data_IF_343058675576
#
_entry.id   IF_343058675576
#
_cell.length_a   1.000
_cell.length_b   1.000
_cell.length_c   1.000
_cell.angle_alpha   90.00
_cell.angle_beta   90.00
_cell.angle_gamma   90.00
#
_symmetry.space_group_name_H-M   'P 1'
#
loop_
_entity.id
_entity.type
_entity.pdbx_description
1 polymer ?
#
# COMPACT_ATOMS: atom_id res chain seq x y z
N UNK A 1 -13.39 -3.85 -5.75
CA UNK A 1 -13.58 -4.37 -7.18
C UNK A 1 -13.32 -6.04 -6.96
N UNK A 2 -14.17 -6.84 -8.05
CA UNK A 2 -14.05 -7.58 -8.52
C UNK A 2 -13.07 -8.02 -9.76
N UNK A 3 -11.87 -9.42 -9.70
CA UNK A 3 -11.35 -9.70 -10.36
C UNK A 3 -11.48 -11.30 -10.91
N UNK A 4 -11.71 -11.24 -12.09
CA UNK A 4 -11.98 -12.87 -12.78
C UNK A 4 -10.78 -13.10 -13.26
N UNK A 5 -10.58 -14.52 -12.64
CA UNK A 5 -9.15 -15.20 -13.28
C UNK A 5 -9.51 -16.03 -14.48
N UNK A 6 -8.40 -15.51 -15.37
CA UNK A 6 -8.26 -16.24 -16.99
C UNK A 6 -7.32 -17.73 -16.12
N UNK A 7 -6.83 -17.55 -15.44
CA UNK A 7 -6.33 -19.27 -15.29
C UNK A 7 -6.32 -19.60 -13.60
N UNK A 8 -6.51 -20.48 -13.41
CA UNK A 8 -6.32 -21.09 -11.78
C UNK A 8 -5.25 -20.35 -11.13
N UNK A 9 -5.56 -19.82 -9.84
CA UNK A 9 -4.67 -18.60 -8.87
C UNK A 9 -5.01 -19.38 -7.87
N UNK A 10 -4.56 -20.29 -7.39
CA UNK A 10 -5.08 -20.36 -5.81
C UNK A 10 -4.72 -19.54 -5.09
N UNK A 11 -5.26 -19.20 -3.69
CA UNK A 11 -5.18 -18.03 -2.77
C UNK A 11 -5.91 -18.73 -1.57
N UNK A 12 -5.79 -18.40 -0.43
CA UNK A 12 -6.06 -18.52 1.19
C UNK A 12 -6.63 -17.32 1.39
N UNK A 13 -7.42 -17.18 2.40
CA UNK A 13 -8.35 -16.24 2.84
C UNK A 13 -7.10 -15.57 3.93
N UNK A 14 -6.45 -14.61 3.47
CA UNK A 14 -5.82 -13.39 4.59
C UNK A 14 -3.90 -12.68 3.41
N UNK A 15 -4.26 -14.04 2.26
CA UNK A 15 -3.53 -14.11 1.24
C UNK A 15 -3.33 -12.18 0.66
N UNK A 16 -1.98 -11.46 -0.23
CA UNK A 16 -2.25 -10.49 -1.02
C UNK A 16 -1.99 -11.01 -2.28
N UNK A 17 -2.69 -9.92 -3.22
CA UNK A 17 -2.35 -9.79 -4.90
C UNK A 17 -1.54 -8.57 -4.92
N UNK A 18 -0.69 -9.03 -5.74
CA UNK A 18 0.64 -7.66 -6.47
C UNK A 18 -0.40 -7.55 -7.66
N UNK A 19 -1.03 -5.97 -7.69
CA UNK A 19 -1.11 -5.68 -8.85
C UNK A 19 -0.07 -4.43 -9.89
N UNK A 20 0.09 -5.07 -11.00
CA UNK A 20 1.14 -4.18 -12.11
C UNK A 20 0.09 -3.48 -12.77
N UNK A 21 0.19 -2.36 -12.08
CA UNK A 21 -0.47 -0.92 -12.47
C UNK A 21 0.34 -0.24 -13.86
N UNK A 22 -0.34 0.39 -14.66
CA UNK A 22 0.16 1.17 -15.50
C UNK A 22 0.59 2.78 -15.14
N UNK A 23 1.22 3.96 -15.30
CA UNK A 23 1.06 4.84 -15.55
C UNK A 23 0.45 5.87 -16.02
N UNK A 24 -0.60 6.74 -15.73
CA UNK A 24 -1.25 7.34 -16.37
C UNK A 24 -1.25 8.36 -17.87
N UNK A 25 -1.48 7.57 -19.40
CA UNK A 25 -1.29 8.16 -20.36
C UNK A 25 -1.10 9.55 -20.82
N UNK A 26 -1.79 10.46 -19.97
CA UNK A 26 -1.53 11.98 -20.10
C UNK A 26 0.03 12.17 -19.40
N UNK A 27 0.50 11.33 -18.51
CA UNK A 27 1.92 12.05 -17.43
C UNK A 27 3.10 10.65 -18.60
N UNK A 28 2.53 9.54 -19.50
CA UNK A 28 3.86 9.35 -20.08
C UNK A 28 3.60 10.44 -21.27
N UNK A 29 2.50 10.33 -22.49
CA UNK A 29 2.53 11.43 -23.30
C UNK A 29 3.15 12.61 -23.21
N UNK A 30 3.59 13.40 -21.52
CA UNK A 30 3.96 14.50 -21.11
C UNK A 30 5.36 14.15 -21.17
N UNK A 31 5.75 13.30 -20.60
CA UNK A 31 7.01 12.55 -20.25
C UNK A 31 8.51 12.56 -21.64
N UNK A 32 6.95 12.09 -22.50
CA UNK A 32 7.41 11.70 -23.77
C UNK A 32 7.51 12.98 -24.82
N UNK A 33 7.07 13.70 -24.71
CA UNK A 33 7.13 15.49 -25.53
C UNK A 33 8.25 16.03 -25.07
N UNK A 34 9.03 16.02 -24.04
CA UNK A 34 10.51 16.54 -23.32
C UNK A 34 11.47 15.60 -23.34
N UNK A 35 11.46 14.25 -24.10
CA UNK A 35 12.77 13.74 -24.28
C UNK A 35 13.42 14.03 -25.15
N UNK A 36 14.79 13.88 -25.61
CA UNK A 36 15.62 14.08 -26.80
C UNK A 36 15.97 12.84 -26.98
N UNK A 37 15.10 12.28 -28.22
CA UNK A 37 14.90 11.46 -28.64
C UNK A 37 14.80 11.40 -30.64
N UNK A 38 15.41 11.00 -31.34
CA UNK A 38 14.68 10.82 -32.71
C UNK A 38 14.15 9.61 -33.56
N UNK A 39 14.01 8.59 -31.94
CA UNK A 39 12.94 7.71 -32.47
C UNK A 39 12.04 8.08 -32.20
N UNK A 40 11.18 7.13 -32.66
CA UNK A 40 9.35 6.99 -32.47
C UNK A 40 9.29 6.33 -31.40
N UNK A 41 9.03 6.91 -30.44
CA UNK A 41 8.37 6.47 -29.26
C UNK A 41 7.62 5.04 -29.13
N UNK A 42 6.98 4.83 -30.21
CA UNK A 42 5.64 3.29 -30.42
C UNK A 42 6.35 2.57 -31.56
N UNK A 43 7.53 2.92 -31.57
CA UNK A 43 8.85 2.11 -32.28
C UNK A 43 9.73 0.81 -31.31
N UNK A 44 9.83 -0.27 -31.61
CA UNK A 44 10.57 -1.23 -30.53
C UNK A 44 12.01 -0.49 -30.70
N UNK A 45 11.95 -0.87 -29.25
CA UNK A 45 13.67 -0.68 -28.99
C UNK A 45 14.50 -1.45 -27.84
N UNK A 46 15.57 -2.12 -27.97
CA UNK A 46 15.90 -2.36 -27.30
C UNK A 46 16.92 -1.81 -26.02
N UNK A 47 17.04 -1.74 -24.62
CA UNK A 47 17.86 -1.18 -24.38
C UNK A 47 19.29 -2.44 -24.10
N UNK A 48 20.61 -1.09 -24.76
CA UNK A 48 21.63 -2.47 -24.46
C UNK A 48 22.68 -1.99 -23.76
N UNK A 49 23.72 -2.57 -22.95
CA UNK A 49 24.27 -2.15 -21.36
C UNK A 49 25.67 -2.13 -22.65
N UNK A 50 26.69 -0.99 -22.55
CA UNK A 50 28.07 -1.59 -22.86
C UNK A 50 28.81 -2.27 -21.59
N UNK A 51 29.30 -3.54 -21.85
CA UNK A 51 29.99 -4.16 -20.43
C UNK A 51 31.93 -4.21 -21.06
N UNK A 52 32.37 -3.69 -20.33
CA UNK A 52 34.15 -3.92 -20.25
C UNK A 52 34.63 -4.67 -19.49
N UNK A 53 35.44 -6.03 -20.72
CA UNK A 53 35.84 -7.11 -19.87
C UNK A 53 37.45 -7.18 -20.04
N UNK A 54 37.78 -6.94 -18.99
CA UNK A 54 39.40 -7.01 -19.19
C UNK A 54 40.03 -8.40 -19.56
N UNK A 55 40.64 -8.56 -20.49
CA UNK A 55 41.49 -9.79 -21.20
C UNK A 55 42.86 -9.73 -20.94
N UNK A 56 43.78 -10.79 -21.31
CA UNK A 56 44.92 -11.02 -20.97
C UNK A 56 45.43 -9.52 -22.78
N UNK A 57 44.38 -9.12 -23.56
CA UNK A 57 44.75 -8.95 -24.86
C UNK A 57 44.57 -7.22 -24.69
N UNK A 58 43.92 -6.68 -23.52
CA UNK A 58 43.07 -5.47 -23.29
C UNK A 58 41.70 -5.65 -22.92
N UNK A 59 41.33 -4.47 -23.01
CA UNK A 59 39.68 -3.86 -22.58
C UNK A 59 38.91 -4.55 -23.56
N UNK A 60 37.87 -5.60 -23.97
CA UNK A 60 37.06 -5.79 -24.90
C UNK A 60 35.69 -5.32 -24.53
N UNK A 61 34.98 -4.19 -25.16
CA UNK A 61 33.53 -4.13 -24.80
C UNK A 61 32.77 -4.04 -25.96
N UNK A 62 31.88 -5.03 -25.02
CA UNK A 62 30.57 -5.64 -26.27
C UNK A 62 29.45 -5.40 -25.43
N UNK A 63 28.28 -4.84 -26.56
CA UNK A 63 27.00 -4.00 -26.02
C UNK A 63 25.77 -5.54 -25.74
N UNK A 64 25.41 -6.04 -25.08
CA UNK A 64 24.57 -6.94 -24.36
C UNK A 64 22.95 -6.79 -23.76
N UNK A 65 21.62 -6.80 -24.20
CA UNK A 65 20.76 -6.84 -23.99
C UNK A 65 20.29 -6.61 -22.32
N UNK A 66 19.48 -5.30 -22.11
CA UNK A 66 19.76 -4.92 -20.36
C UNK A 66 18.94 -6.20 -19.73
N UNK A 67 19.60 -6.91 -18.75
CA UNK A 67 18.54 -8.11 -17.91
C UNK A 67 17.58 -8.64 -17.55
N UNK A 68 16.66 -7.04 -17.59
CA UNK A 68 15.40 -6.65 -16.79
C UNK A 68 14.39 -6.08 -17.60
N UNK A 69 14.84 -5.44 -18.67
CA UNK A 69 14.08 -4.79 -19.82
C UNK A 69 13.76 -5.51 -21.05
N UNK A 70 12.63 -6.44 -20.98
CA UNK A 70 12.29 -6.61 -22.24
C UNK A 70 12.17 -5.60 -23.86
N UNK A 71 12.73 -6.09 -25.00
CA UNK A 71 12.37 -5.28 -26.16
C UNK A 71 10.72 -4.96 -26.26
N UNK A 72 10.97 -3.26 -25.81
CA UNK A 72 9.27 -2.76 -26.38
C UNK A 72 9.67 -1.07 -26.66
N UNK A 73 8.17 -0.89 -26.80
CA UNK A 73 8.71 0.86 -27.05
C UNK A 73 8.90 1.82 -26.02
N UNK A 74 9.17 2.92 -26.12
CA UNK A 74 9.60 3.97 -24.86
C UNK A 74 8.01 3.80 -24.32
N UNK A 75 7.20 4.24 -25.23
CA UNK A 75 5.78 4.52 -24.40
C UNK A 75 5.82 3.45 -23.17
N UNK A 76 5.82 2.12 -23.82
CA UNK A 76 5.45 0.99 -23.01
C UNK A 76 6.64 0.89 -21.78
N UNK A 77 8.16 1.62 -22.11
CA UNK A 77 9.08 1.72 -20.98
C UNK A 77 8.47 2.31 -19.75
N UNK A 78 8.10 3.66 -20.06
CA UNK A 78 7.62 4.65 -18.87
C UNK A 78 6.23 4.30 -18.74
N UNK A 79 5.34 3.74 -19.45
CA UNK A 79 3.46 3.31 -19.49
C UNK A 79 4.02 2.51 -17.86
N UNK A 80 4.94 1.39 -18.24
CA UNK A 80 4.51 -0.15 -17.28
C UNK A 80 5.80 -0.34 -16.58
N UNK A 81 6.75 -0.02 -17.02
CA UNK A 81 7.97 -0.26 -16.34
C UNK A 81 9.11 -0.04 -15.39
N UNK A 82 8.95 1.69 -15.54
CA UNK A 82 9.59 2.62 -14.83
C UNK A 82 8.36 3.55 -13.95
N UNK A 83 9.35 3.96 -13.24
CA UNK A 83 8.54 5.17 -11.94
C UNK A 83 8.69 6.04 -12.55
N UNK A 84 7.38 7.44 -13.05
CA UNK A 84 7.46 8.66 -13.67
C UNK A 84 6.94 9.37 -12.28
N UNK A 85 6.60 9.17 -11.38
CA UNK A 85 5.73 9.91 -10.26
C UNK A 85 6.39 9.97 -8.82
N UNK A 86 7.56 8.96 -8.17
CA UNK A 86 8.36 9.19 -7.38
C UNK A 86 9.43 10.55 -7.62
N UNK A 87 9.52 11.36 -6.86
CA UNK A 87 9.96 12.64 -6.88
C UNK A 87 11.92 12.32 -7.05
N UNK A 88 12.34 12.74 -8.13
CA UNK A 88 13.68 12.87 -8.68
C UNK A 88 14.90 12.32 -7.48
N UNK A 89 16.05 11.51 -7.60
CA UNK A 89 16.72 11.86 -6.36
C UNK A 89 17.68 12.93 -6.57
N UNK A 90 18.61 13.13 -6.02
CA UNK A 90 19.46 14.30 -5.99
C UNK A 90 20.45 14.01 -6.98
N UNK A 91 20.76 12.79 -7.10
CA UNK A 91 22.34 11.43 -8.15
C UNK A 91 21.21 12.21 -9.42
N UNK A 92 19.89 12.30 -9.90
CA UNK A 92 19.20 12.46 -11.22
C UNK A 92 19.23 13.85 -11.28
N UNK A 93 18.98 14.68 -10.75
CA UNK A 93 19.12 16.06 -10.60
C UNK A 93 20.46 16.15 -10.65
N UNK A 94 21.36 15.74 -10.70
CA UNK A 94 22.51 16.46 -11.14
C UNK A 94 23.00 16.01 -12.26
N UNK A 95 22.25 14.82 -12.70
CA UNK A 95 22.34 14.63 -14.22
C UNK A 95 21.92 15.57 -15.07
N UNK A 96 20.38 16.12 -14.64
CA UNK A 96 19.68 16.99 -15.06
C UNK A 96 20.57 18.33 -15.54
N UNK A 97 21.15 18.87 -14.53
CA UNK A 97 21.99 20.07 -13.92
C UNK A 97 23.09 20.23 -15.48
N UNK A 98 23.65 18.49 -15.28
CA UNK A 98 24.52 18.86 -16.60
C UNK A 98 24.53 18.37 -18.16
N UNK A 99 22.91 18.58 -18.72
CA UNK A 99 22.06 18.39 -19.34
C UNK A 99 21.49 19.63 -19.54
N UNK A 100 21.46 20.73 -18.40
CA UNK A 100 20.50 21.48 -18.61
C UNK A 100 21.12 22.65 -19.48
N UNK A 101 20.33 23.70 -20.05
CA UNK A 101 21.25 24.21 -21.79
C UNK A 101 20.97 25.33 -20.70
N UNK A 102 20.03 26.24 -20.26
CA UNK A 102 19.82 27.72 -19.39
C UNK A 102 20.92 27.50 -18.42
N UNK A 103 21.59 28.49 -17.87
CA UNK A 103 22.46 28.85 -16.28
C UNK A 103 21.67 28.71 -15.56
N UNK A 104 20.52 29.19 -15.45
CA UNK A 104 19.21 29.47 -14.20
C UNK A 104 18.67 28.03 -13.88
N UNK A 105 18.21 27.26 -14.85
CA UNK A 105 17.74 25.33 -14.50
C UNK A 105 19.26 24.55 -13.79
N UNK A 106 20.58 25.09 -14.61
CA UNK A 106 21.40 24.23 -14.59
C UNK A 106 21.85 25.01 -12.66
N UNK A 107 21.81 26.20 -12.42
CA UNK A 107 22.22 26.77 -11.27
C UNK A 107 21.17 25.73 -10.15
N UNK A 108 19.81 26.30 -10.16
CA UNK A 108 18.56 25.63 -9.34
C UNK A 108 19.10 24.33 -8.98
N UNK A 109 19.14 23.04 -10.36
CA UNK A 109 19.30 21.93 -10.14
C UNK A 109 20.58 21.55 -9.52
N UNK A 110 21.61 22.24 -9.91
CA UNK A 110 22.48 21.65 -8.94
C UNK A 110 22.42 21.84 -7.68
N UNK A 111 21.32 23.20 -7.17
CA UNK A 111 21.35 23.30 -5.94
C UNK A 111 20.84 21.77 -4.99
N UNK A 112 19.68 21.81 -5.53
CA UNK A 112 18.46 20.89 -5.30
C UNK A 112 19.33 18.99 -5.35
N UNK A 113 20.85 19.23 -6.01
CA UNK A 113 21.32 17.94 -6.34
C UNK A 113 22.26 18.23 -5.04
N UNK A 114 23.37 18.72 -4.83
CA UNK A 114 24.30 19.33 -3.44
C UNK A 114 23.25 19.44 -2.12
N UNK A 115 22.46 20.58 -2.12
CA UNK A 115 22.08 21.11 -0.45
C UNK A 115 20.78 20.26 -0.25
N UNK A 116 21.15 19.29 0.36
CA UNK A 116 20.36 18.40 1.32
C UNK A 116 18.93 19.34 1.96
N UNK A 117 19.28 19.81 2.76
CA UNK A 117 17.62 21.04 2.86
C UNK A 117 16.95 21.28 1.66
N UNK A 118 17.70 21.93 0.36
CA UNK A 118 16.97 22.71 -0.54
C UNK A 118 16.07 21.74 -1.43
N UNK A 119 17.05 20.61 -1.31
CA UNK A 119 16.15 18.89 -1.97
C UNK A 119 15.01 19.12 -0.99
N UNK A 120 15.02 18.80 0.08
CA UNK A 120 13.88 17.90 1.08
C UNK A 120 12.66 18.29 1.32
N UNK A 121 12.90 20.41 1.49
CA UNK A 121 11.87 21.40 1.05
C UNK A 121 10.86 21.53 -0.22
N UNK A 122 11.98 21.23 -1.54
CA UNK A 122 11.43 21.02 -2.62
C UNK A 122 10.57 20.09 -2.96
N UNK A 123 10.90 18.71 -2.44
CA UNK A 123 10.28 17.19 -2.70
C UNK A 123 9.18 17.23 -1.85
N UNK A 124 9.16 17.78 -0.18
CA UNK A 124 7.99 17.23 0.52
C UNK A 124 6.91 18.40 0.34
N UNK A 125 7.14 20.14 -0.50
CA UNK A 125 6.14 20.85 -0.83
C UNK A 125 5.50 20.77 -2.30
N UNK A 126 6.72 20.08 -3.35
CA UNK A 126 5.79 20.13 -4.39
C UNK A 126 5.17 18.30 -4.66
N UNK A 127 6.52 17.51 -4.38
CA UNK A 127 5.98 15.94 -4.39
C UNK A 127 6.07 16.06 -5.97
N UNK A 128 7.07 16.57 -6.71
CA UNK A 128 7.23 16.42 -7.86
C UNK A 128 7.01 15.32 -8.54
N UNK A 129 6.40 14.83 -9.63
CA UNK A 129 6.73 13.55 -10.65
C UNK A 129 7.79 14.09 -11.62
N UNK A 130 8.24 13.15 -12.41
CA UNK A 130 9.25 13.24 -13.32
C UNK A 130 8.90 14.68 -14.50
N UNK A 131 7.52 14.46 -15.10
CA UNK A 131 7.15 15.68 -15.84
C UNK A 131 6.98 16.81 -15.24
N UNK A 132 6.40 16.97 -14.17
CA UNK A 132 6.48 18.14 -13.18
C UNK A 132 7.93 19.31 -13.51
N UNK A 133 8.78 18.14 -13.06
CA UNK A 133 10.41 18.22 -12.95
C UNK A 133 10.82 18.91 -14.12
N UNK A 134 10.49 17.66 -15.43
CA UNK A 134 10.95 18.36 -16.63
C UNK A 134 10.30 19.54 -16.74
N UNK A 135 8.87 20.11 -16.81
CA UNK A 135 7.78 21.53 -16.88
C UNK A 135 8.56 22.25 -16.05
N UNK A 136 9.46 22.28 -14.83
CA UNK A 136 9.72 23.17 -14.26
C UNK A 136 11.25 23.77 -14.45
N UNK A 137 12.08 22.70 -15.35
CA UNK A 137 13.05 23.42 -15.62
C UNK A 137 13.71 22.77 -17.44
N UNK A 138 12.36 23.52 -18.21
CA UNK A 138 12.42 23.20 -19.73
C UNK A 138 13.59 22.99 -20.32
N UNK A 139 14.37 23.84 -20.37
CA UNK A 139 16.33 23.61 -20.72
C UNK A 139 16.96 22.30 -20.35
N UNK A 140 15.68 21.06 -19.95
CA UNK A 140 16.52 19.84 -19.68
C UNK A 140 15.40 18.86 -20.60
N UNK A 141 16.60 18.07 -21.86
CA UNK A 141 15.68 17.12 -22.67
C UNK A 141 16.67 15.69 -22.26
N UNK A 142 16.14 14.83 -21.50
CA UNK A 142 17.02 13.59 -20.87
C UNK A 142 16.85 12.93 -22.56
N UNK A 143 17.88 11.64 -22.59
CA UNK A 143 17.77 10.59 -23.53
C UNK A 143 16.20 9.81 -22.83
N UNK A 144 15.78 9.13 -22.98
CA UNK A 144 15.12 7.74 -22.82
C UNK A 144 16.61 6.56 -22.08
N UNK A 145 17.33 6.71 -22.40
CA UNK A 145 18.83 5.49 -22.27
C UNK A 145 18.93 5.71 -20.80
N UNK A 146 19.14 7.55 -20.58
CA UNK A 146 19.76 7.86 -18.82
C UNK A 146 18.54 8.02 -18.10
N UNK A 147 17.21 8.04 -18.54
CA UNK A 147 15.90 7.76 -17.75
C UNK A 147 15.82 5.98 -17.42
N UNK A 148 15.84 5.36 -18.75
CA UNK A 148 16.13 3.85 -18.37
C UNK A 148 16.98 3.13 -16.92
N UNK A 149 18.53 3.60 -17.27
CA UNK A 149 19.09 3.50 -16.60
C UNK A 149 18.97 4.45 -14.89
N UNK A 150 18.38 5.31 -14.47
CA UNK A 150 18.37 5.80 -13.52
C UNK A 150 16.85 6.14 -12.63
N UNK A 151 16.30 5.71 -13.33
CA UNK A 151 14.68 5.41 -13.34
C UNK A 151 14.56 4.24 -12.30
N UNK A 152 13.41 4.08 -10.79
CA UNK A 152 13.48 2.51 -10.31
C UNK A 152 12.46 2.08 -10.90
N UNK A 153 12.45 0.59 -11.49
CA UNK A 153 11.61 0.07 -11.94
C UNK A 153 9.65 0.08 -11.30
N UNK A 154 8.93 -0.02 -11.99
CA UNK A 154 7.45 0.63 -11.59
C UNK A 154 7.02 -0.76 -10.62
N UNK A 155 6.94 -0.39 -9.09
CA UNK A 155 6.86 -1.48 -8.51
C UNK A 155 4.97 -2.06 -8.59
N UNK A 156 4.84 -3.15 -8.07
CA UNK A 156 3.26 -4.22 -7.99
C UNK A 156 2.76 -3.19 -6.89
N UNK A 157 1.74 -3.12 -6.76
CA UNK A 157 1.29 -2.38 -5.21
C UNK A 157 0.30 -3.80 -4.62
N UNK A 158 0.44 -4.06 -3.13
CA UNK A 158 -0.19 -4.86 -2.72
C UNK A 158 -1.75 -4.78 -2.00
N UNK A 159 -2.70 -5.49 -2.11
CA UNK A 159 -4.01 -5.49 -1.85
C UNK A 159 -4.20 -7.02 -1.43
N UNK A 160 -4.95 -6.87 0.32
CA UNK A 160 -5.37 -8.05 0.64
C UNK A 160 -6.50 -8.73 0.15
N UNK A 161 -6.68 -9.76 -0.16
CA UNK A 161 -7.30 -10.80 -0.81
C UNK A 161 -8.91 -10.91 -0.03
N UNK A 162 -9.90 -10.11 -0.26
CA UNK A 162 -11.19 -9.72 0.51
C UNK A 162 -12.18 -10.36 0.37
N UNK A 163 -11.81 -11.65 -0.53
CA UNK A 163 -13.47 -12.64 -0.64
C UNK A 163 -12.42 -14.52 -0.03
N UNK A 164 -13.42 -15.16 -0.15
CA UNK A 164 -12.97 -16.52 -0.10
C UNK A 164 -12.95 -17.70 -1.44
N UNK A 165 -12.18 -18.34 -1.51
CA UNK A 165 -12.22 -19.27 -3.01
C UNK A 165 -13.00 -20.39 -3.03
N UNK A 166 -13.63 -20.44 -1.65
CA UNK A 166 -14.52 -21.47 -1.89
C UNK A 166 -16.26 -21.12 -2.12
N UNK A 167 -16.59 -19.62 -1.70
CA UNK A 167 -17.22 -18.60 -1.80
C UNK A 167 -17.71 -18.00 -3.29
N UNK A 168 -16.71 -17.42 -4.20
CA UNK A 168 -15.98 -16.69 -4.91
C UNK A 168 -14.74 -17.41 -5.79
N UNK A 169 -15.76 -19.09 -5.99
CA UNK A 169 -14.61 -19.71 -7.32
C UNK A 169 -14.41 -18.84 -8.71
N UNK A 170 -12.68 -19.10 -9.16
CA UNK A 170 -12.17 -18.18 -10.25
C UNK A 170 -12.24 -16.87 -9.56
N UNK A 171 -12.68 -16.32 -8.65
CA UNK A 171 -12.66 -14.76 -8.69
C UNK A 171 -11.53 -14.30 -7.03
N UNK A 172 -10.98 -13.31 -7.41
CA UNK A 172 -10.35 -12.27 -6.32
C UNK A 172 -10.91 -11.03 -6.44
N UNK A 173 -11.45 -10.80 -5.53
CA UNK A 173 -12.02 -9.77 -4.39
C UNK A 173 -10.85 -8.69 -4.07
N UNK A 174 -10.99 -7.83 -4.32
CA UNK A 174 -9.93 -6.66 -3.30
C UNK A 174 -10.63 -5.22 -3.03
N UNK A 175 -10.54 -4.67 -1.55
CA UNK A 175 -11.20 -3.52 -1.35
C UNK A 175 -9.70 -2.22 -1.30
N UNK A 176 -10.36 -1.42 -2.54
CA UNK A 176 -9.13 -0.32 -2.56
C UNK A 176 -9.52 1.11 -2.49
N UNK A 177 -9.03 1.36 -1.24
CA UNK A 177 -8.60 2.92 -0.88
C UNK A 177 -8.35 4.11 -2.34
N UNK A 178 -9.09 4.59 -3.31
CA UNK A 178 -8.61 5.23 -4.34
C UNK A 178 -8.02 6.65 -3.61
N UNK A 179 -6.49 6.63 -4.01
CA UNK A 179 -5.52 7.57 -3.23
C UNK A 179 -5.71 8.88 -4.25
N UNK A 180 -5.94 9.86 -3.52
CA UNK A 180 -5.68 11.42 -4.28
C UNK A 180 -5.08 12.32 -2.93
N UNK A 181 -4.26 13.39 -3.78
CA UNK A 181 -3.97 14.58 -2.95
C UNK A 181 -3.50 15.99 -3.65
N UNK A 182 -3.62 16.53 -3.10
CA UNK A 182 -3.42 17.90 -3.25
C UNK A 182 -2.04 18.10 -3.30
N UNK A 183 -1.07 18.70 -3.90
CA UNK A 183 0.28 19.30 -3.37
C UNK A 183 0.59 20.33 -2.76
N UNK A 184 1.19 21.42 -2.12
CA UNK A 184 1.51 22.34 -1.74
C UNK A 184 0.24 23.27 -0.79
N UNK A 185 0.05 21.92 0.28
CA UNK A 185 -1.00 22.12 1.50
C UNK A 185 -2.28 22.54 0.64
N UNK A 186 -2.75 22.29 -0.44
CA UNK A 186 -4.17 22.11 -0.95
C UNK A 186 -4.30 22.81 -1.97
N UNK A 187 -2.75 23.65 -2.00
CA UNK A 187 -3.22 24.89 -3.49
C UNK A 187 -2.38 24.53 -4.93
N UNK A 188 -2.09 23.44 -4.39
CA UNK A 188 -1.29 22.76 -5.71
C UNK A 188 -2.15 21.82 -7.14
N UNK A 189 -1.54 21.14 -7.67
CA UNK A 189 -2.35 20.16 -8.75
C UNK A 189 -2.31 18.76 -7.73
N UNK A 190 -3.70 18.62 -8.21
CA UNK A 190 -3.74 16.80 -7.72
C UNK A 190 -2.77 15.95 -8.04
N UNK A 191 -2.69 15.16 -7.23
CA UNK A 191 -1.74 13.99 -7.62
C UNK A 191 -2.55 12.69 -7.17
N UNK A 192 -2.57 11.73 -8.26
CA UNK A 192 -2.78 10.52 -8.25
C UNK A 192 -2.03 9.51 -7.88
N UNK A 193 -2.47 8.00 -7.10
CA UNK A 193 -2.07 7.05 -6.83
C UNK A 193 -2.08 6.04 -8.21
N UNK A 194 -0.63 5.74 -8.47
CA UNK A 194 -0.91 4.97 -9.41
C UNK A 194 -1.86 4.05 -9.34
N UNK A 195 -1.72 3.01 -9.22
CA UNK A 195 -2.32 1.55 -8.93
C UNK A 195 -4.48 1.85 -8.54
N UNK A 196 -3.92 2.80 -7.30
CA UNK A 196 -5.47 3.00 -7.20
C UNK A 196 -6.33 3.58 -8.08
N UNK A 197 -5.96 4.70 -8.45
CA UNK A 197 -6.55 5.01 -10.21
C UNK A 197 -6.49 4.15 -11.15
N UNK A 198 -5.68 3.27 -11.37
CA UNK A 198 -5.49 2.79 -12.65
C UNK A 198 -6.64 1.76 -12.16
N UNK A 199 -6.68 1.16 -10.88
CA UNK A 199 -8.34 -0.03 -10.84
C UNK A 199 -9.44 0.62 -10.75
N UNK A 200 -9.66 2.42 -10.41
CA UNK A 200 -10.76 2.98 -10.52
C UNK A 200 -11.20 3.23 -11.70
N UNK A 201 -10.11 3.54 -12.96
CA UNK A 201 -10.41 3.86 -14.25
C UNK A 201 -10.65 2.43 -15.15
N UNK A 202 -9.81 1.20 -14.76
CA UNK A 202 -10.13 -0.16 -15.65
C UNK A 202 -11.73 0.03 -15.46
N UNK A 203 -12.37 -0.48 -16.94
CA UNK A 203 -13.35 -1.10 -17.10
C UNK A 203 -13.89 -2.48 -17.38
N UNK A 204 -14.83 -3.23 -17.09
CA UNK A 204 -15.14 -4.91 -17.58
C UNK A 204 -14.77 -5.03 -18.79
N UNK A 205 -13.74 -6.17 -18.44
CA UNK A 205 -13.09 -7.06 -19.84
C UNK A 205 -12.08 -6.12 -19.79
N UNK A 206 -11.37 -5.34 -19.10
CA UNK A 206 -10.09 -4.36 -19.13
C UNK A 206 -8.88 -5.84 -18.26
N UNK A 207 -7.80 -5.99 -19.04
CA UNK A 207 -7.08 -7.08 -18.81
C UNK A 207 -6.14 -6.63 -17.19
N UNK A 208 -5.58 -6.90 -16.52
CA UNK A 208 -5.09 -6.55 -15.26
C UNK A 208 -3.91 -7.58 -14.73
N UNK A 209 -2.91 -7.15 -15.01
CA UNK A 209 -1.72 -8.18 -14.37
C UNK A 209 -1.43 -7.99 -13.32
N UNK A 210 -1.97 -9.62 -13.09
CA UNK A 210 -0.79 -9.64 -11.07
C UNK A 210 -0.37 -11.13 -10.94
N UNK A 211 -0.59 -11.18 -9.61
CA UNK A 211 0.01 -12.39 -8.84
C UNK A 211 -0.27 -12.34 -7.49
N UNK A 212 -0.19 -13.81 -6.85
CA UNK A 212 -0.75 -14.05 -5.68
C UNK A 212 0.26 -14.03 -4.49
N UNK A 213 0.62 -13.35 -3.15
CA UNK A 213 1.28 -13.27 -2.79
C UNK A 213 0.91 -13.62 -1.52
N UNK A 214 1.56 -14.90 -0.56
CA UNK A 214 1.00 -15.82 0.34
C UNK A 214 1.08 -15.05 1.80
N UNK A 215 0.26 -14.68 2.52
CA UNK A 215 0.54 -14.38 4.07
C UNK A 215 0.10 -15.50 5.36
N UNK A 216 1.32 -16.58 5.52
CA UNK A 216 1.01 -17.79 6.12
C UNK A 216 0.65 -17.31 7.67
N UNK A 217 1.10 -16.19 7.74
CA UNK A 217 0.85 -15.76 9.41
C UNK A 217 -0.01 -14.33 9.44
N UNK A 218 -1.25 -14.57 8.24
CA UNK A 218 -2.51 -13.94 8.48
C UNK A 218 -3.57 -14.98 8.03
N UNK A 219 -3.43 -16.04 7.60
CA UNK A 219 -4.36 -17.15 7.94
C UNK A 219 -5.36 -17.38 9.01
N UNK A 220 -6.98 -17.90 8.99
CA UNK A 220 -7.78 -18.09 10.04
C UNK A 220 -6.80 -19.50 11.03
N UNK A 221 -7.21 -19.64 12.11
CA UNK A 221 -6.63 -20.89 12.69
C UNK A 221 -7.12 -22.26 12.15
N UNK A 222 -6.37 -23.33 11.98
CA UNK A 222 -6.02 -24.55 11.80
C UNK A 222 -7.60 -25.34 12.43
N UNK A 223 -7.47 -24.69 13.77
CA UNK A 223 -8.75 -25.17 14.62
C UNK A 223 -9.84 -24.05 14.92
N UNK A 224 -10.58 -24.36 14.29
CA UNK A 224 -12.08 -23.61 14.12
C UNK A 224 -12.60 -23.42 15.18
N UNK A 225 -12.67 -24.33 16.22
CA UNK A 225 -13.16 -24.09 17.74
C UNK A 225 -12.28 -22.94 18.69
N UNK A 226 -11.41 -22.56 17.51
CA UNK A 226 -11.05 -21.37 18.67
C UNK A 226 -11.13 -19.70 17.87
N UNK A 227 -11.52 -19.05 19.42
CA UNK A 227 -12.32 -18.03 19.05
C UNK A 227 -11.17 -16.30 17.98
N UNK A 228 -11.76 -15.33 17.47
CA UNK A 228 -11.14 -14.87 16.58
C UNK A 228 -11.57 -13.46 16.71
N UNK A 229 -10.59 -12.36 16.57
CA UNK A 229 -10.94 -10.94 16.86
C UNK A 229 -10.09 -10.80 16.31
N UNK A 230 -11.36 -9.81 15.34
CA UNK A 230 -10.15 -9.18 13.76
C UNK A 230 -10.44 -7.80 14.76
N UNK A 231 -9.36 -6.78 14.06
CA UNK A 231 -9.02 -5.02 14.14
C UNK A 231 -8.95 -4.41 12.93
N UNK A 232 -10.11 -3.83 12.15
CA UNK A 232 -9.88 -3.41 10.81
C UNK A 232 -10.39 -2.08 10.19
N UNK A 233 -9.97 -1.02 11.11
CA UNK A 233 -10.51 0.28 10.40
C UNK A 233 -9.97 0.60 8.93
N UNK A 234 -11.58 1.60 8.18
CA UNK A 234 -11.21 1.82 6.96
C UNK A 234 -10.96 0.44 6.16
N UNK A 235 -9.95 0.31 5.00
CA UNK A 235 -9.63 -0.63 4.11
C UNK A 235 -8.92 -1.91 5.00
N UNK A 236 -8.52 -1.83 6.15
CA UNK A 236 -8.02 -2.76 7.04
C UNK A 236 -9.17 -4.08 7.74
N UNK A 237 -10.07 -3.64 7.07
CA UNK A 237 -11.13 -4.39 7.27
C UNK A 237 -11.15 -5.63 5.37
N UNK A 238 -10.34 -5.79 4.80
CA UNK A 238 -10.32 -6.60 3.56
C UNK A 238 -9.91 -7.86 3.56
N UNK A 239 -8.85 -8.16 4.62
CA UNK A 239 -9.01 -9.74 4.89
C UNK A 239 -10.04 -10.54 5.21
N UNK A 240 -10.32 -9.60 6.44
CA UNK A 240 -11.51 -9.87 7.26
C UNK A 240 -13.18 -10.11 6.16
N UNK A 241 -12.96 -9.81 5.29
CA UNK A 241 -14.46 -10.21 4.24
C UNK A 241 -14.02 -11.55 3.43
N UNK A 242 -12.71 -11.36 3.39
CA UNK A 242 -12.72 -13.07 3.23
C UNK A 242 -12.38 -14.26 4.42
N UNK A 243 -11.96 -13.60 5.59
CA UNK A 243 -12.18 -14.61 6.56
C UNK A 243 -13.66 -15.21 6.88
N UNK A 244 -14.61 -14.24 6.75
CA UNK A 244 -16.02 -14.34 7.44
C UNK A 244 -16.70 -14.98 6.12
N UNK A 245 -16.69 -15.00 5.05
CA UNK A 245 -16.44 -15.34 3.68
C UNK A 245 -16.38 -17.33 4.12
N UNK A 246 -15.52 -17.54 4.48
CA UNK A 246 -14.44 -18.44 4.42
C UNK A 246 -15.51 -19.44 5.98
N UNK A 247 -15.45 -18.65 6.71
CA UNK A 247 -16.14 -19.56 7.85
C UNK A 247 -17.47 -19.33 7.73
N UNK A 248 -18.63 -18.52 6.90
CA UNK A 248 -19.61 -18.84 6.25
C UNK A 248 -19.64 -20.30 5.49
N UNK A 249 -19.34 -20.73 4.78
CA UNK A 249 -18.82 -21.46 4.05
C UNK A 249 -18.65 -23.18 4.30
N UNK A 250 -17.63 -22.82 5.53
CA UNK A 250 -16.95 -23.71 6.56
C UNK A 250 -18.53 -24.21 7.35
N UNK A 251 -18.86 -23.81 7.82
CA UNK A 251 -20.55 -23.57 9.26
C UNK A 251 -21.71 -24.18 8.00
N UNK A 252 -21.84 -23.89 6.81
CA UNK A 252 -22.43 -24.84 5.90
C UNK A 252 -22.58 -25.61 5.71
N UNK A 253 -21.41 -25.95 5.29
CA UNK A 253 -20.63 -27.03 5.39
C UNK A 253 -20.03 -28.51 6.01
N UNK A 254 -20.75 -27.61 7.45
CA UNK A 254 -19.88 -28.80 8.50
C UNK A 254 -21.72 -30.10 9.19
N UNK A 255 -21.13 -30.72 9.22
CA UNK A 255 -21.55 -31.98 9.70
C UNK A 255 -21.73 -31.68 11.28
N UNK A 256 -23.26 -31.90 11.72
CA UNK A 256 -23.41 -31.86 13.00
C UNK A 256 -22.26 -32.22 14.21
N UNK A 257 -22.40 -30.87 15.31
CA UNK A 257 -21.59 -31.50 16.26
C UNK A 257 -20.27 -30.77 16.24
N UNK A 258 -19.75 -29.97 15.10
CA UNK A 258 -18.77 -29.03 14.89
C UNK A 258 -18.83 -27.62 15.78
N UNK A 259 -18.33 -27.45 16.67
CA UNK A 259 -18.05 -26.51 17.66
C UNK A 259 -17.10 -25.10 16.44
N UNK A 260 -17.58 -24.06 16.24
CA UNK A 260 -16.54 -22.76 15.94
C UNK A 260 -16.92 -22.34 16.74
N UNK A 261 -15.54 -21.60 17.06
CA UNK A 261 -15.03 -20.04 17.80
C UNK A 261 -15.84 -19.02 17.37
N UNK A 262 -16.29 -18.15 18.11
CA UNK A 262 -16.64 -16.60 18.07
C UNK A 262 -15.66 -16.08 17.56
N UNK A 263 -16.26 -15.45 16.23
CA UNK A 263 -15.53 -13.98 15.46
C UNK A 263 -16.22 -13.39 15.73
N UNK A 264 -15.10 -12.41 16.65
CA UNK A 264 -15.58 -10.57 16.67
C UNK A 264 -14.90 -9.67 15.89
N UNK A 265 -15.24 -8.78 15.31
CA UNK A 265 -14.77 -7.46 14.51
C UNK A 265 -15.13 -6.26 15.16
N UNK A 266 -13.88 -5.84 15.10
CA UNK A 266 -13.38 -4.25 15.53
C UNK A 266 -13.45 -3.84 14.21
N UNK A 267 -14.25 -2.77 13.88
CA UNK A 267 -14.16 -1.63 12.89
C UNK A 267 -14.05 -0.55 12.89
N UNK A 268 -13.80 0.04 12.26
CA UNK A 268 -13.59 2.23 12.48
C UNK A 268 -14.08 2.56 11.23
N UNK A 269 -14.25 4.07 11.35
CA UNK A 269 -14.35 4.95 9.83
C UNK A 269 -14.75 6.23 10.08
N UNK A 270 -14.99 7.19 9.46
CA UNK A 270 -14.95 8.51 10.02
C UNK A 270 -16.47 8.49 10.15
N UNK A 271 -17.40 8.20 9.31
CA UNK A 271 -19.05 8.61 9.46
C UNK A 271 -19.52 7.03 9.22
N UNK A 272 -20.69 6.74 9.41
CA UNK A 272 -21.66 6.27 9.27
C UNK A 272 -22.04 5.57 7.60
N UNK A 273 -21.77 6.69 6.67
CA UNK A 273 -21.81 6.72 4.83
C UNK A 273 -20.39 6.10 4.57
N UNK A 274 -19.47 5.69 5.36
CA UNK A 274 -17.95 5.34 4.87
C UNK A 274 -18.09 3.83 6.27
N UNK A 275 -19.17 2.85 6.23
CA UNK A 275 -19.55 1.95 7.20
C UNK A 275 -19.24 0.71 5.47
N UNK A 276 -18.28 0.68 5.78
CA UNK A 276 -17.76 -0.88 4.29
C UNK A 276 -18.52 -2.01 5.04
N UNK A 277 -19.08 -2.35 3.68
CA UNK A 277 -19.74 -3.85 3.85
C UNK A 277 -20.56 -4.01 5.00
N UNK A 278 -21.27 -2.85 5.35
CA UNK A 278 -22.55 -2.77 6.62
C UNK A 278 -23.48 -4.30 6.01
N UNK A 279 -24.07 -4.19 5.11
CA UNK A 279 -25.55 -5.09 4.86
C UNK A 279 -24.52 -6.31 4.97
N UNK A 280 -23.43 -6.67 4.54
CA UNK A 280 -22.69 -8.22 4.43
C UNK A 280 -22.32 -8.34 6.02
N UNK A 281 -21.70 -7.47 6.90
CA UNK A 281 -21.33 -7.96 8.47
C UNK A 281 -23.25 -7.95 9.08
N UNK A 282 -24.10 -7.42 8.53
CA UNK A 282 -25.71 -7.76 9.34
C UNK A 282 -25.99 -8.86 9.26
N UNK A 283 -25.51 -8.92 7.93
CA UNK A 283 -25.89 -10.46 7.55
C UNK A 283 -25.18 -12.00 8.06
N UNK A 284 -23.67 -11.39 8.19
CA UNK A 284 -23.02 -12.66 9.06
C UNK A 284 -23.16 -12.53 10.88
N UNK A 285 -24.02 -11.43 11.04
CA UNK A 285 -24.28 -11.42 12.43
C UNK A 285 -25.52 -12.23 12.47
N UNK A 286 -26.45 -12.51 11.66
CA UNK A 286 -27.76 -13.06 11.36
C UNK A 286 -27.61 -14.45 11.51
N UNK A 287 -26.33 -14.86 10.66
CA UNK A 287 -26.33 -16.21 9.95
C UNK A 287 -25.41 -16.95 11.15
N UNK A 288 -24.81 -16.00 12.86
CA UNK A 288 -23.68 -16.42 13.27
C UNK A 288 -22.44 -16.34 13.41
N UNK A 289 -22.19 -15.93 11.89
CA UNK A 289 -21.04 -16.19 11.47
C UNK A 289 -19.83 -15.40 12.39
N UNK A 290 -20.14 -14.17 12.03
CA UNK A 290 -19.77 -13.04 13.26
C UNK A 290 -20.59 -12.71 14.63
N UNK A 291 -20.13 -13.04 15.70
CA UNK A 291 -20.79 -13.49 16.72
C UNK A 291 -21.12 -11.65 17.58
N UNK A 292 -20.29 -10.81 17.29
CA UNK A 292 -19.87 -9.32 17.56
C UNK A 292 -19.45 -8.17 16.58
N UNK A 293 -20.17 -7.40 16.18
CA UNK A 293 -19.60 -6.44 15.50
C UNK A 293 -19.54 -4.67 16.18
N UNK A 294 -18.18 -4.51 16.07
CA UNK A 294 -18.08 -2.81 16.83
C UNK A 294 -17.75 -1.94 15.82
N UNK A 295 -18.73 -1.22 15.53
CA UNK A 295 -18.51 0.50 15.05
C UNK A 295 -17.97 1.55 15.69
N UNK A 296 -16.49 2.15 15.25
CA UNK A 296 -15.56 3.15 16.07
C UNK A 296 -16.03 4.60 14.36
N UNK A 297 -16.25 5.74 15.26
CA UNK A 297 -16.86 6.96 14.57
C UNK A 297 -15.83 7.79 15.04
N UNK A 298 -14.98 7.66 14.08
CA UNK A 298 -14.23 9.38 14.12
C UNK A 298 -14.60 10.63 13.90
N UNK A 299 -15.60 10.92 12.87
CA UNK A 299 -16.10 12.47 12.53
C UNK A 299 -17.44 12.57 12.95
N UNK A 300 -18.37 11.56 12.78
CA UNK A 300 -19.63 11.92 13.28
C UNK A 300 -19.98 12.91 13.89
N UNK A 301 -20.72 14.11 13.43
CA UNK A 301 -21.15 15.20 14.43
C UNK A 301 -21.83 15.01 15.44
N UNK A 302 -22.40 13.75 15.56
CA UNK A 302 -23.32 13.70 16.57
C UNK A 302 -22.81 12.81 17.89
N UNK A 303 -21.40 12.04 17.66
CA UNK A 303 -21.30 11.35 18.33
C UNK A 303 -19.69 11.72 18.81
N UNK A 304 -19.19 11.17 20.12
CA UNK A 304 -17.82 11.31 20.37
C UNK A 304 -16.71 10.75 19.71
N UNK A 305 -16.01 11.22 19.26
CA UNK A 305 -14.92 10.88 18.53
C UNK A 305 -14.47 9.41 18.79
N UNK A 306 -14.64 8.64 18.02
CA UNK A 306 -13.67 7.04 19.20
C UNK A 306 -12.90 6.23 17.61
N UNK A 307 -11.98 5.67 18.70
CA UNK A 307 -11.13 5.15 17.56
C UNK A 307 -11.63 3.31 18.53
N UNK A 308 -11.02 2.28 17.34
CA UNK A 308 -11.39 0.83 17.46
C UNK A 308 -10.48 0.53 18.91
N UNK A 309 -9.26 0.97 19.35
CA UNK A 309 -8.71 0.82 20.24
C UNK A 309 -9.95 1.34 22.00
N UNK A 310 -10.56 2.11 21.83
CA UNK A 310 -11.15 2.51 22.51
C UNK A 310 -12.76 1.49 22.42
N UNK A 311 -12.41 1.14 21.65
CA UNK A 311 -13.88 -0.07 22.03
C UNK A 311 -13.52 -0.84 22.15
N UNK A 312 -12.02 -2.11 22.08
CA UNK A 312 -11.28 -2.83 22.68
C UNK A 312 -11.18 -2.62 24.05
N UNK A 313 -11.29 -1.67 25.01
CA UNK A 313 -10.77 -0.95 26.33
C UNK A 313 -12.47 -1.34 26.57
N UNK A 314 -13.29 -0.80 26.16
CA UNK A 314 -15.20 -1.49 27.02
C UNK A 314 -14.80 -2.46 26.67
N UNK A 315 -14.41 -3.53 26.08
CA UNK A 315 -14.66 -4.89 26.26
C UNK A 315 -13.71 -5.73 26.32
N UNK A 316 -12.75 -5.22 27.40
CA UNK A 316 -11.37 -5.48 28.12
C UNK A 316 -11.38 -7.22 28.65
N UNK A 317 -12.18 -7.17 29.59
CA UNK A 317 -12.99 -7.89 30.07
C UNK A 317 -12.83 -9.80 29.01
N UNK A 318 -13.87 -9.37 28.14
CA UNK A 318 -14.58 -10.16 27.44
C UNK A 318 -12.83 -10.46 26.16
N UNK A 319 -12.41 -9.48 26.02
CA UNK A 319 -11.38 -9.07 25.25
C UNK A 319 -10.28 -10.22 25.77
N UNK A 320 -9.95 -10.29 26.70
CA UNK A 320 -8.88 -11.20 27.70
C UNK A 320 -8.85 -12.32 27.94
N UNK A 321 -10.45 -12.20 28.01
CA UNK A 321 -11.19 -14.03 27.97
C UNK A 321 -11.09 -14.31 26.78
N UNK A 322 -11.31 -14.43 26.03
CA UNK A 322 -11.03 -14.95 24.41
C UNK A 322 -9.70 -14.86 24.36
N UNK A 323 -8.52 -14.10 24.70
CA UNK A 323 -7.02 -14.55 23.66
C UNK A 323 -6.50 -15.36 24.80
N UNK A 324 -6.54 -14.96 26.14
CA UNK A 324 -5.86 -15.67 26.95
C UNK A 324 -6.44 -17.06 28.02
N UNK A 325 -7.46 -16.63 27.95
CA UNK A 325 -8.11 -17.81 28.57
C UNK A 325 -8.89 -19.05 27.55
N UNK A 326 -9.29 -18.89 26.57
CA UNK A 326 -9.97 -19.30 25.42
C UNK A 326 -8.69 -19.87 24.54
N UNK A 327 -7.75 -19.22 24.04
CA UNK A 327 -6.31 -19.35 23.57
C UNK A 327 -6.92 -18.83 22.33
N UNK A 328 -7.73 -18.28 21.49
CA UNK A 328 -8.01 -17.10 20.87
C UNK A 328 -6.62 -16.77 19.88
N UNK A 329 -7.39 -16.29 18.35
CA UNK A 329 -6.08 -15.13 17.79
C UNK A 329 -6.64 -13.69 17.63
N UNK A 330 -5.79 -13.44 17.50
CA UNK A 330 -5.84 -11.70 17.79
C UNK A 330 -5.11 -11.23 16.14
N UNK A 331 -6.09 -10.57 15.43
CA UNK A 331 -5.77 -10.11 14.32
C UNK A 331 -5.66 -8.95 14.31
N UNK A 332 -5.06 -7.81 13.33
CA UNK A 332 -4.98 -6.57 13.24
C UNK A 332 -4.27 -6.18 11.84
N UNK A 333 -5.37 -5.39 11.08
CA UNK A 333 -4.98 -4.98 9.65
C UNK A 333 -5.14 -3.55 9.79
N UNK A 334 -4.48 -2.90 8.67
CA UNK A 334 -4.44 -1.48 7.74
C UNK A 334 -3.34 -0.57 8.36
N UNK A 335 -3.32 0.69 9.03
CA UNK A 335 -2.49 1.88 9.29
C UNK A 335 -1.31 1.21 10.45
N UNK A 336 0.00 1.39 10.17
CA UNK A 336 1.40 1.24 10.79
C UNK A 336 1.01 1.82 12.29
N UNK A 337 0.56 3.10 12.28
CA UNK A 337 -0.09 3.81 13.76
C UNK A 337 -1.00 3.20 14.11
N UNK A 338 -1.93 3.04 13.48
CA UNK A 338 -3.35 1.73 14.39
C UNK A 338 -2.97 0.79 14.84
N UNK A 339 -1.56 0.25 14.35
CA UNK A 339 -1.77 -1.23 14.76
C UNK A 339 -0.95 -1.36 15.89
N UNK A 340 0.07 -0.01 16.23
CA UNK A 340 0.66 0.43 17.12
C UNK A 340 -0.24 0.11 18.38
N UNK A 341 -0.89 1.44 17.85
CA UNK A 341 -1.85 1.82 19.11
C UNK A 341 -2.83 0.43 19.93
N UNK A 342 -3.02 -0.47 18.78
CA UNK A 342 -4.13 -1.77 19.20
C UNK A 342 -3.14 -2.33 19.78
N UNK A 343 -1.90 -2.51 19.77
CA UNK A 343 -0.95 -3.43 20.53
C UNK A 343 -0.57 -3.19 21.61
N UNK A 344 -0.43 -2.15 21.65
CA UNK A 344 -0.35 -1.20 22.87
C UNK A 344 -1.57 -1.70 23.80
N UNK A 345 -3.33 -1.29 23.47
CA UNK A 345 -4.12 -1.76 24.08
C UNK A 345 -4.43 -2.78 24.47
N UNK A 346 -4.24 -3.94 23.54
CA UNK A 346 -4.09 -5.19 23.71
C UNK A 346 -3.17 -6.05 24.81
N UNK A 347 -1.98 -5.44 24.97
CA UNK A 347 -0.93 -5.11 26.20
C UNK A 347 -1.56 -5.00 27.47
N UNK A 348 -1.59 -3.83 27.62
CA UNK A 348 -2.81 -3.03 28.06
C UNK A 348 -4.06 -4.01 29.21
N UNK A 349 -5.04 -4.13 28.24
CA UNK A 349 -6.02 -5.58 28.33
C UNK A 349 -5.29 -6.39 29.24
N UNK A 350 -4.27 -7.45 28.65
CA UNK A 350 -3.56 -8.63 29.44
C UNK A 350 -3.12 -8.53 30.27
N UNK A 351 -2.54 -7.10 30.78
CA UNK A 351 -1.79 -6.71 32.14
C UNK A 351 -2.85 -6.36 32.97
N UNK A 352 -3.98 -5.63 33.07
CA UNK A 352 -4.98 -5.47 34.24
C UNK A 352 -5.62 -6.30 34.60
N UNK A 353 -6.10 -7.59 33.63
CA UNK A 353 -7.17 -8.48 33.89
C UNK A 353 -6.28 -9.64 34.32
N UNK A 354 -4.99 -9.89 34.07
CA UNK A 354 -4.21 -11.18 34.13
C UNK A 354 -3.26 -10.67 35.12
N UNK A 355 -3.20 -9.36 35.58
CA UNK A 355 -2.45 -9.18 37.11
C UNK A 355 -0.81 -9.38 36.87
N UNK A 356 -0.52 -9.16 35.66
CA UNK A 356 1.13 -9.07 34.66
C UNK A 356 1.26 -8.07 35.36
N UNK A 357 3.15 -7.81 35.53
CA UNK A 357 4.03 -6.46 35.87
C UNK A 357 4.29 -6.58 34.36
N UNK A 358 4.77 -5.43 33.76
CA UNK A 358 5.49 -4.95 32.48
C UNK A 358 5.99 -6.12 31.98
N UNK A 359 7.16 -6.74 32.55
CA UNK A 359 7.75 -7.80 31.72
C UNK A 359 7.09 -9.16 31.48
N UNK A 360 6.12 -9.18 32.13
CA UNK A 360 5.72 -10.74 32.02
C UNK A 360 4.68 -10.54 31.05
N UNK A 361 3.81 -9.59 30.89
CA UNK A 361 2.83 -9.14 29.90
C UNK A 361 3.66 -8.88 28.90
N UNK A 362 5.13 -8.63 28.48
CA UNK A 362 5.96 -8.33 27.20
C UNK A 362 6.11 -9.82 26.78
N UNK A 363 6.50 -10.52 27.56
CA UNK A 363 7.20 -11.87 27.35
C UNK A 363 5.79 -12.73 26.87
N UNK A 364 4.69 -12.49 27.37
CA UNK A 364 3.57 -12.71 27.04
C UNK A 364 2.82 -12.74 25.94
N UNK A 365 2.98 -11.19 25.57
CA UNK A 365 2.77 -10.68 24.13
C UNK A 365 3.78 -11.55 22.69
N UNK A 366 5.30 -11.59 23.71
CA UNK A 366 6.23 -12.41 22.49
C UNK A 366 5.82 -13.80 22.15
N UNK A 367 5.07 -14.69 22.94
CA UNK A 367 4.52 -15.58 22.98
C UNK A 367 3.69 -15.76 22.15
N UNK A 368 2.21 -14.79 22.20
CA UNK A 368 1.20 -14.70 21.56
C UNK A 368 1.80 -14.58 19.77
N UNK A 369 3.18 -14.06 19.66
CA UNK A 369 3.43 -14.24 17.83
C UNK A 369 4.08 -15.05 17.66
N UNK A 370 4.96 -16.26 18.72
CA UNK A 370 5.42 -17.27 18.65
C UNK A 370 4.38 -18.46 18.30
N UNK A 371 3.31 -18.58 19.05
CA UNK A 371 2.18 -19.16 18.71
C UNK A 371 1.83 -18.99 17.38
N UNK A 372 2.01 -18.03 16.97
CA UNK A 372 0.82 -17.59 15.85
C UNK A 372 -0.54 -17.41 16.13
N UNK A 373 -0.54 -16.63 17.33
CA UNK A 373 -1.49 -16.19 17.88
C UNK A 373 -2.26 -14.72 17.81
N UNK A 374 -1.15 -13.76 17.58
CA UNK A 374 -1.04 -12.87 17.70
C UNK A 374 -0.65 -11.80 15.70
N UNK A 375 -1.55 -11.28 15.31
CA UNK A 375 -1.35 -11.23 13.62
C UNK A 375 -1.42 -9.75 13.21
N UNK A 376 -0.60 -9.62 12.08
CA UNK A 376 -0.84 -8.49 12.02
C UNK A 376 -0.50 -8.42 10.29
N UNK A 377 -1.13 -7.12 9.57
CA UNK A 377 -0.86 -6.83 7.97
C UNK A 377 -1.73 -5.64 7.82
N UNK A 378 -0.02 -5.27 7.51
CA UNK A 378 0.02 -3.33 8.06
C UNK A 378 0.74 -3.02 6.71
N UNK A 379 -0.33 -1.76 5.97
CA UNK A 379 -0.14 -1.35 4.69
C UNK A 379 0.83 -0.58 4.47
N UNK A 380 1.23 0.10 5.58
CA UNK A 380 2.41 1.39 5.72
C UNK A 380 1.50 2.44 6.41
N UNK A 381 2.22 3.50 6.06
CA UNK A 381 1.65 4.85 6.68
C UNK A 381 0.77 4.93 5.48
N UNK A 382 -1.23 4.95 5.79
CA UNK A 382 -2.42 5.16 5.06
C UNK A 382 -3.17 5.96 5.74
N UNK A 383 -2.96 6.03 7.22
CA UNK A 383 -3.75 6.68 8.00
C UNK A 383 -2.78 7.76 8.06
N UNK A 384 -3.47 8.78 8.06
CA UNK A 384 -3.07 10.72 8.43
C UNK A 384 -1.90 10.89 7.84
N UNK A 385 -1.17 10.47 6.13
CA UNK A 385 -0.44 10.77 5.85
C UNK A 385 -0.23 12.37 5.71
N UNK A 386 -1.48 12.75 5.62
CA UNK A 386 -1.11 13.72 5.94
C UNK A 386 -0.91 14.59 6.61
N UNK A 387 -1.04 14.60 8.16
CA UNK A 387 -0.77 14.86 9.34
C UNK A 387 1.07 14.91 9.60
N UNK A 388 1.45 13.72 9.06
CA UNK A 388 2.71 12.85 9.19
C UNK A 388 3.78 13.94 8.42
N UNK A 389 3.18 13.73 7.03
CA UNK A 389 3.66 15.26 5.76
C UNK A 389 3.55 16.17 6.14
N UNK A 390 2.11 17.11 7.04
CA UNK A 390 1.72 17.97 7.25
C UNK A 390 3.30 18.96 8.51
N UNK A 391 3.39 17.97 9.10
CA UNK A 391 4.78 18.51 10.01
C UNK A 391 6.21 18.57 8.97
N UNK A 392 6.60 17.92 8.38
CA UNK A 392 7.55 18.27 7.37
C UNK A 392 7.51 19.26 6.58
N UNK A 393 5.93 19.30 6.10
CA UNK A 393 6.00 20.61 5.08
C UNK A 393 5.34 21.55 5.56
N UNK A 394 5.37 21.55 6.50
CA UNK A 394 5.41 23.20 7.33
C UNK A 394 6.52 23.53 8.32
N UNK A 395 7.78 22.81 8.30
CA UNK A 395 8.70 23.30 8.55
C UNK A 395 9.09 23.57 6.30
N UNK A 396 9.22 23.12 5.64
CA UNK A 396 9.68 23.65 4.69
C UNK A 396 8.86 24.82 3.87
N UNK A 397 7.71 24.83 4.39
CA UNK A 397 6.72 26.27 3.97
C UNK A 397 7.24 27.36 4.40
N UNK A 398 7.54 27.46 5.96
CA UNK A 398 8.83 28.52 6.13
C UNK A 398 9.48 29.01 5.55
N UNK A 399 10.57 27.61 5.14
CA UNK A 399 11.82 27.89 4.94
C UNK A 399 11.40 28.56 3.26
N UNK A 400 10.67 27.55 2.60
CA UNK A 400 10.26 27.99 0.92
C UNK A 400 9.90 29.35 0.85
N UNK A 401 8.84 29.77 1.94
CA UNK A 401 8.77 31.19 2.09
C UNK A 401 9.02 32.16 2.01
N UNK A 402 10.38 31.90 2.99
CA UNK A 402 11.31 33.00 3.45
C UNK A 402 12.76 33.18 2.42
N UNK A 403 12.40 32.73 0.88
CA UNK A 403 13.34 32.62 -0.09
C UNK A 403 13.14 34.27 -0.88
N UNK A 404 14.09 34.58 -0.75
CA UNK A 404 13.69 36.23 -1.15
C UNK A 404 13.36 36.41 -2.98
#
# INVERSE_FOLDING_TARGET
MLLELAADLPYTPGDHVGVFACNRQELVDGVLSRLQTTTDPDEPVELQVQKETHTSNGVLKTWEPHERLPPCTIRILFSRFLDITTPPTPNLLQHFASIATDPEDQRRLTLLATESAAYEDWRHWRIPHLLEVLEEFPSVHPSPALLAAQLTPLQPRFYSISSSPIVQSGQIHITVAVVSYRTQDGEGPVHYGVCSNYLRDANEGDDINLFVRSAQSFYLPPDVSRPVIMVGPGTGIAPFRGFWQHRMAQLHAAAGGQVFGKMWLFFGCRQHALDLYREEKARMLEEGVLAKVYLALSREPTIPKTYVQDLLRKEAAAVYQKIVIEGGHFYVCGDCTMAEHVYQMLKLIIQEHGGMLDSEVESYMLTLRDENRYHEDIFGITLRTAEVHNRSRESARIRMASQP
#
